data_IF_066721148156
#
_entry.id   IF_066721148156
#
_cell.length_a   1.000
_cell.length_b   1.000
_cell.length_c   1.000
_cell.angle_alpha   90.00
_cell.angle_beta   90.00
_cell.angle_gamma   90.00
#
_symmetry.space_group_name_H-M   'P 1'
#
loop_
_entity.id
_entity.type
_entity.pdbx_description
1 polymer ?
#
# COMPACT_ATOMS: atom_id res chain seq x y z
N UNK A 1 3.71 3.19 -12.33
CA UNK A 1 2.34 4.03 -13.59
C UNK A 1 2.94 4.64 -14.71
N UNK A 2 4.21 5.03 -15.11
CA UNK A 2 4.29 5.36 -16.24
C UNK A 2 4.48 4.43 -17.41
N UNK A 3 4.75 3.14 -17.43
CA UNK A 3 4.52 2.14 -18.37
C UNK A 3 3.14 1.46 -18.44
N UNK A 4 2.42 1.33 -17.19
CA UNK A 4 1.15 0.77 -17.66
C UNK A 4 0.48 2.00 -18.46
N UNK A 5 0.64 3.43 -18.24
CA UNK A 5 -0.19 4.45 -18.68
C UNK A 5 0.39 4.02 -19.93
N UNK A 6 1.61 4.17 -20.56
CA UNK A 6 1.51 3.70 -21.64
C UNK A 6 1.45 2.75 -22.79
N UNK A 7 0.84 1.30 -21.93
CA UNK A 7 0.33 0.42 -22.45
C UNK A 7 -1.67 1.07 -22.56
N UNK A 8 -2.16 1.45 -21.57
CA UNK A 8 -3.17 1.48 -21.65
C UNK A 8 -3.31 2.93 -22.48
N UNK A 9 -2.51 3.74 -22.79
CA UNK A 9 -2.64 4.92 -23.91
C UNK A 9 -2.73 4.47 -25.08
N UNK A 10 -1.79 3.47 -25.35
CA UNK A 10 -1.34 2.72 -27.22
C UNK A 10 -2.69 2.21 -27.37
N UNK A 11 -3.24 1.15 -26.24
CA UNK A 11 -4.75 0.66 -26.54
C UNK A 11 -5.98 1.09 -26.59
N UNK A 12 -5.47 2.64 -26.18
CA UNK A 12 -7.08 3.56 -26.23
C UNK A 12 -6.28 4.94 -27.22
N UNK A 13 -5.57 4.11 -27.99
CA UNK A 13 -4.57 5.62 -29.12
C UNK A 13 -6.17 5.49 -30.58
N UNK A 14 -6.19 7.27 -30.95
CA UNK A 14 -7.36 7.38 -31.61
C UNK A 14 -6.88 6.42 -32.78
N UNK A 15 -7.50 6.08 -33.76
CA UNK A 15 -7.34 5.69 -35.32
C UNK A 15 -7.89 6.94 -36.06
N UNK A 16 -8.95 7.02 -35.45
CA UNK A 16 -9.22 8.21 -36.64
C UNK A 16 -9.72 9.73 -35.55
N UNK A 17 -10.43 10.64 -35.60
CA UNK A 17 -10.71 12.06 -35.52
C UNK A 17 -11.58 12.08 -34.47
N UNK A 18 -12.67 10.85 -33.83
CA UNK A 18 -13.23 10.76 -32.89
C UNK A 18 -12.36 10.28 -31.34
N UNK A 19 -11.98 11.26 -30.92
CA UNK A 19 -10.76 10.40 -29.63
C UNK A 19 -11.45 10.77 -28.03
N UNK A 20 -12.50 11.21 -28.19
CA UNK A 20 -13.91 11.29 -26.72
C UNK A 20 -14.10 10.18 -25.98
N UNK A 21 -14.40 9.04 -26.76
CA UNK A 21 -14.83 7.75 -26.04
C UNK A 21 -13.48 7.14 -25.43
N UNK A 22 -12.71 6.84 -26.19
CA UNK A 22 -11.12 6.50 -26.05
C UNK A 22 -10.61 7.07 -24.74
N UNK A 23 -10.34 8.56 -24.79
CA UNK A 23 -9.95 9.65 -23.44
C UNK A 23 -11.11 9.20 -22.37
N UNK A 24 -12.69 9.73 -22.43
CA UNK A 24 -12.93 9.06 -21.52
C UNK A 24 -12.59 7.72 -20.79
N UNK A 25 -12.80 6.92 -21.04
CA UNK A 25 -12.31 5.17 -20.91
C UNK A 25 -10.57 5.17 -20.35
N UNK A 26 -9.77 5.59 -20.75
CA UNK A 26 -8.37 6.23 -20.07
C UNK A 26 -8.05 6.43 -19.01
N UNK A 27 -9.31 7.93 -19.20
CA UNK A 27 -9.27 8.78 -17.95
C UNK A 27 -9.81 8.34 -16.60
N UNK A 28 -10.58 7.54 -16.54
CA UNK A 28 -11.36 6.67 -16.28
C UNK A 28 -10.87 5.75 -15.21
N UNK A 29 -9.86 4.99 -15.91
CA UNK A 29 -8.82 3.98 -15.76
C UNK A 29 -7.81 4.43 -15.04
N UNK A 30 -7.06 5.94 -15.13
CA UNK A 30 -6.26 6.19 -14.84
C UNK A 30 -6.13 6.91 -13.64
N UNK A 31 -7.78 7.98 -13.41
CA UNK A 31 -8.22 8.40 -12.18
C UNK A 31 -8.04 7.22 -10.83
N UNK A 32 -9.13 5.70 -11.31
CA UNK A 32 -9.33 4.85 -10.51
C UNK A 32 -7.93 4.66 -9.96
N UNK A 33 -7.15 4.04 -10.49
CA UNK A 33 -5.38 3.38 -10.18
C UNK A 33 -5.14 4.91 -9.39
N UNK A 34 -4.85 5.81 -9.53
CA UNK A 34 -3.86 7.41 -8.92
C UNK A 34 -5.04 7.55 -7.57
N UNK A 35 -6.29 7.56 -7.23
CA UNK A 35 -6.47 7.09 -6.04
C UNK A 35 -6.89 6.41 -5.39
N UNK A 36 -6.39 5.03 -5.54
CA UNK A 36 -6.19 3.76 -5.26
C UNK A 36 -5.38 3.89 -4.63
N UNK A 37 -3.72 4.08 -5.13
CA UNK A 37 -2.36 4.44 -4.94
C UNK A 37 -2.00 5.46 -3.79
N UNK A 38 -2.81 6.66 -4.38
CA UNK A 38 -2.92 7.90 -2.90
C UNK A 38 -3.41 7.42 -1.95
N UNK A 39 -4.65 6.55 -1.59
CA UNK A 39 -5.22 5.54 -0.54
C UNK A 39 -3.91 4.98 0.30
N UNK A 40 -3.64 4.13 -0.87
CA UNK A 40 -2.34 3.09 -0.57
C UNK A 40 -0.99 3.58 0.74
N UNK A 41 -0.43 4.79 -0.12
CA UNK A 41 0.25 5.43 0.05
C UNK A 41 -0.10 6.07 1.54
N UNK A 42 -0.95 7.08 1.65
CA UNK A 42 -1.68 7.62 3.41
C UNK A 42 -1.79 6.76 4.00
N UNK A 43 -2.26 5.43 3.65
CA UNK A 43 -1.98 4.21 4.91
C UNK A 43 -0.68 4.56 5.43
N UNK A 44 0.11 4.82 5.36
CA UNK A 44 1.71 4.93 5.57
C UNK A 44 1.96 5.99 6.34
N UNK A 45 1.35 6.64 6.42
CA UNK A 45 1.50 8.33 6.65
C UNK A 45 0.48 8.48 7.88
N UNK A 46 -0.44 7.82 7.69
CA UNK A 46 -1.90 8.14 8.70
C UNK A 46 -1.49 6.98 10.17
N UNK A 47 -0.94 5.87 9.54
CA UNK A 47 -0.83 4.85 10.86
C UNK A 47 0.43 5.10 11.67
N UNK A 48 1.35 5.72 11.21
CA UNK A 48 2.30 6.27 12.01
C UNK A 48 2.71 6.50 13.33
N UNK A 49 3.22 6.37 13.74
CA UNK A 49 2.91 6.37 15.97
C UNK A 49 4.74 7.39 15.78
N UNK A 50 4.88 8.16 14.30
CA UNK A 50 5.74 9.37 14.74
C UNK A 50 5.40 10.62 14.91
N UNK A 51 5.78 11.57 15.79
CA UNK A 51 5.39 12.61 16.41
C UNK A 51 6.58 13.47 16.44
N UNK A 52 7.95 13.33 15.74
CA UNK A 52 8.70 13.99 16.67
C UNK A 52 9.01 15.21 15.45
N UNK A 53 8.78 15.17 14.38
CA UNK A 53 8.74 16.60 13.06
C UNK A 53 7.18 16.84 13.19
N UNK A 54 7.16 18.40 13.27
CA UNK A 54 5.89 18.70 12.40
C UNK A 54 5.44 18.74 11.58
N UNK A 55 5.88 17.78 10.18
CA UNK A 55 5.48 17.11 9.02
C UNK A 55 4.75 16.03 9.89
N UNK A 56 5.32 14.83 10.49
CA UNK A 56 5.15 13.58 11.13
C UNK A 56 3.70 14.17 11.88
N UNK A 57 3.34 15.18 12.55
CA UNK A 57 1.97 15.88 13.70
C UNK A 57 1.24 16.18 12.60
N UNK A 58 2.05 17.26 11.17
CA UNK A 58 0.82 17.37 10.26
C UNK A 58 0.42 16.35 9.41
N UNK A 59 0.96 15.43 8.94
CA UNK A 59 0.35 14.46 8.14
C UNK A 59 -0.79 13.20 8.98
N UNK A 60 -0.46 13.53 10.22
CA UNK A 60 -1.96 12.48 11.01
C UNK A 60 -3.24 13.01 11.09
N UNK A 61 -3.42 14.23 10.89
CA UNK A 61 -4.03 14.87 11.21
C UNK A 61 -5.49 14.25 10.01
N UNK A 62 -6.95 14.28 10.77
CA UNK A 62 -8.01 13.74 10.03
C UNK A 62 -7.86 14.62 8.94
N UNK A 63 -7.66 15.90 8.42
CA UNK A 63 -7.82 16.19 7.38
C UNK A 63 -7.30 15.83 6.30
N UNK A 64 -5.92 15.38 6.54
CA UNK A 64 -5.01 14.55 5.39
C UNK A 64 -5.12 13.48 5.21
N UNK A 65 -6.19 12.38 6.37
CA UNK A 65 -6.75 11.44 5.38
C UNK A 65 -7.85 11.13 4.23
N UNK A 66 -7.70 10.59 3.01
CA UNK A 66 -8.95 10.76 2.50
C UNK A 66 -10.05 9.66 3.13
N UNK A 67 -11.43 10.19 2.78
CA UNK A 67 -12.63 9.85 3.02
C UNK A 67 -12.31 8.28 2.51
N UNK A 68 -12.20 7.85 1.68
CA UNK A 68 -12.12 6.83 1.40
C UNK A 68 -11.49 5.64 1.95
N UNK A 69 -10.16 6.47 2.78
CA UNK A 69 -9.60 5.82 3.27
C UNK A 69 -9.79 5.53 4.77
N UNK A 70 -10.07 6.60 5.39
CA UNK A 70 -10.98 6.72 6.67
C UNK A 70 -12.31 5.58 6.85
N UNK A 71 -12.62 5.38 5.43
CA UNK A 71 -13.99 4.37 5.53
C UNK A 71 -13.54 2.92 5.76
N UNK A 72 -12.11 3.02 5.24
CA UNK A 72 -12.00 1.24 5.29
C UNK A 72 -11.00 1.07 6.61
N UNK A 73 -10.45 1.98 7.08
CA UNK A 73 -10.14 1.78 8.71
C UNK A 73 -11.13 2.11 9.56
N UNK A 74 -11.55 2.52 9.58
CA UNK A 74 -12.99 2.24 10.45
C UNK A 74 -14.10 0.91 9.96
N UNK A 75 -14.00 0.27 9.43
CA UNK A 75 -14.33 -0.88 8.90
C UNK A 75 -13.48 -1.73 9.63
N UNK A 76 -12.09 -1.71 9.14
CA UNK A 76 -11.79 -2.49 9.59
C UNK A 76 -11.21 -2.92 11.07
N UNK A 77 -11.42 -1.88 12.11
CA UNK A 77 -11.55 -1.30 13.18
C UNK A 77 -12.35 -2.53 14.07
N UNK A 78 -14.06 -2.84 12.88
CA UNK A 78 -14.58 -3.96 13.53
C UNK A 78 -14.26 -5.06 13.25
N UNK A 79 -13.28 -5.43 12.21
CA UNK A 79 -13.05 -6.68 11.52
C UNK A 79 -11.78 -6.86 11.26
N UNK A 80 -10.66 -7.51 11.02
CA UNK A 80 -9.58 -7.34 10.32
C UNK A 80 -10.11 -7.88 8.82
N UNK A 81 -9.08 -7.01 7.89
CA UNK A 81 -9.13 -6.94 6.54
C UNK A 81 -9.53 -8.54 5.76
N UNK A 82 -10.11 -8.55 5.07
CA UNK A 82 -10.38 -10.55 4.81
C UNK A 82 -10.36 -10.02 3.05
N UNK A 83 -10.16 -11.01 2.17
CA UNK A 83 -10.21 -11.03 0.66
C UNK A 83 -11.53 -10.55 -0.13
N UNK A 84 -12.05 -10.66 0.84
CA UNK A 84 -13.77 -10.36 0.34
C UNK A 84 -13.89 -8.85 0.39
N UNK A 85 -13.18 -7.97 0.89
CA UNK A 85 -13.33 -6.73 1.11
C UNK A 85 -12.65 -5.89 -0.01
N UNK A 86 -11.86 -6.99 -0.65
CA UNK A 86 -10.98 -6.32 -2.05
C UNK A 86 -11.97 -6.65 -3.01
N UNK A 87 -13.38 -7.34 -3.09
CA UNK A 87 -14.06 -7.72 -4.44
C UNK A 87 -15.02 -6.42 -4.56
N UNK A 88 -15.16 -5.57 -3.64
CA UNK A 88 -15.91 -4.28 -4.04
C UNK A 88 -15.49 -3.42 -2.20
N UNK A 89 -14.68 -2.60 -2.69
CA UNK A 89 -13.98 -1.59 -2.07
C UNK A 89 -15.06 -0.46 -1.40
N UNK A 90 -15.85 -0.35 -2.02
CA UNK A 90 -16.62 0.57 -1.20
C UNK A 90 -17.50 0.22 -0.24
N UNK A 91 -16.94 0.78 0.90
CA UNK A 91 -17.15 0.76 2.27
C UNK A 91 -18.24 0.91 3.30
N UNK A 92 -18.42 0.69 4.16
CA UNK A 92 -19.93 1.63 4.65
C UNK A 92 -19.09 3.14 5.17
N UNK A 93 -19.74 3.98 5.42
CA UNK A 93 -19.37 5.68 5.28
C UNK A 93 -18.39 5.76 4.49
N UNK A 94 -18.25 5.08 3.70
CA UNK A 94 -17.73 5.94 2.27
C UNK A 94 -18.61 7.04 1.15
N UNK A 95 -18.15 8.20 1.42
CA UNK A 95 -18.45 9.32 0.40
C UNK A 95 -18.27 8.94 -0.78
N UNK A 96 -19.49 9.60 -1.56
CA UNK A 96 -19.04 9.85 -2.43
C UNK A 96 -18.96 10.91 -3.51
N UNK A 97 -17.78 10.99 -3.00
CA UNK A 97 -16.65 12.37 -3.44
C UNK A 97 -16.59 12.32 -5.04
N UNK A 98 -17.25 13.33 -5.90
CA UNK A 98 -17.34 13.09 -7.24
C UNK A 98 -16.00 13.95 -7.57
N UNK A 99 -15.05 13.19 -8.85
CA UNK A 99 -13.66 14.39 -9.20
C UNK A 99 -14.21 15.67 -9.44
N UNK A 100 -13.64 16.81 -9.34
CA UNK A 100 -13.41 17.85 -9.47
C UNK A 100 -13.80 17.89 -11.30
N UNK A 101 -14.79 18.33 -11.94
CA UNK A 101 -14.79 18.91 -13.20
C UNK A 101 -13.94 19.56 -13.98
N UNK A 102 -13.66 21.40 -13.26
CA UNK A 102 -13.17 21.85 -13.71
C UNK A 102 -13.51 23.01 -14.64
N UNK A 103 -14.36 22.20 -14.74
CA UNK A 103 -15.19 22.79 -15.71
C UNK A 103 -15.27 22.13 -17.17
N UNK A 104 -14.15 21.14 -17.48
CA UNK A 104 -14.49 19.95 -18.72
C UNK A 104 -15.19 19.52 -18.43
N UNK A 105 -15.64 18.66 -19.51
CA UNK A 105 -16.53 17.48 -20.10
C UNK A 105 -16.05 16.57 -19.98
N UNK A 106 -16.45 15.02 -19.37
CA UNK A 106 -15.50 13.93 -18.56
C UNK A 106 -16.17 12.88 -18.15
N UNK A 107 -15.72 11.95 -16.92
CA UNK A 107 -16.20 10.88 -16.70
C UNK A 107 -15.97 12.05 -15.18
N UNK A 108 -16.85 12.21 -14.57
CA UNK A 108 -16.74 12.95 -13.39
C UNK A 108 -16.93 12.29 -11.94
N UNK A 109 -17.40 10.53 -12.04
CA UNK A 109 -17.94 9.99 -10.81
C UNK A 109 -16.76 9.77 -9.98
N UNK A 110 -17.16 9.76 -8.90
CA UNK A 110 -16.01 9.08 -7.56
C UNK A 110 -15.47 7.61 -7.91
N UNK A 111 -14.05 8.02 -7.87
CA UNK A 111 -13.06 6.99 -7.72
C UNK A 111 -13.23 5.53 -7.27
N UNK A 112 -13.10 4.28 -8.28
CA UNK A 112 -13.41 3.22 -7.43
C UNK A 112 -11.68 2.62 -7.40
N UNK A 113 -11.81 1.52 -6.28
CA UNK A 113 -10.04 0.74 -6.61
C UNK A 113 -10.32 -0.77 -7.05
N UNK A 114 -10.76 -0.23 -8.75
CA UNK A 114 -10.67 -1.35 -9.84
C UNK A 114 -9.81 -1.37 -10.31
N UNK A 115 -8.43 -0.95 -10.03
CA UNK A 115 -7.20 -0.90 -10.40
C UNK A 115 -6.54 -2.56 -10.06
N UNK A 116 -7.06 -3.11 -9.05
CA UNK A 116 -6.51 -4.36 -7.91
C UNK A 116 -4.66 -4.38 -7.90
N UNK A 117 -4.49 -3.25 -7.49
CA UNK A 117 -3.17 -2.86 -7.11
C UNK A 117 -2.60 -3.26 -6.61
N UNK A 118 -2.84 -3.14 -5.03
CA UNK A 118 -2.83 -3.96 -3.74
C UNK A 118 -4.10 -4.70 -3.26
N UNK A 119 -3.46 -5.60 -2.97
CA UNK A 119 -4.20 -7.03 -2.35
C UNK A 119 -4.47 -7.09 -1.04
N UNK A 120 -4.97 -7.41 -0.62
CA UNK A 120 -4.95 -8.45 0.97
C UNK A 120 -4.19 -8.35 1.74
N UNK A 121 -3.16 -8.98 1.14
CA UNK A 121 -1.93 -9.08 1.23
C UNK A 121 -0.90 -7.78 1.69
N UNK A 122 -0.90 -7.19 1.18
CA UNK A 122 -0.51 -5.63 0.96
C UNK A 122 -0.60 -4.65 2.06
N UNK A 123 -1.97 -4.86 2.13
CA UNK A 123 -2.77 -3.82 3.06
C UNK A 123 -2.70 -4.81 4.95
N UNK A 124 -2.37 -5.96 4.89
CA UNK A 124 -2.04 -6.23 5.63
C UNK A 124 -0.47 -6.26 6.34
N UNK A 125 0.20 -6.55 5.62
CA UNK A 125 1.78 -5.49 5.97
C UNK A 125 1.75 -4.17 6.24
N UNK A 126 1.17 -3.20 6.35
CA UNK A 126 1.24 -2.24 6.36
C UNK A 126 0.41 -1.95 7.55
N UNK A 127 -0.94 -2.29 7.52
CA UNK A 127 -1.46 -2.48 8.75
C UNK A 127 -1.36 -3.08 10.56
N UNK A 128 -0.33 -4.33 10.11
CA UNK A 128 -0.11 -4.94 11.27
C UNK A 128 0.97 -4.84 11.29
N UNK A 129 2.15 -4.28 10.30
CA UNK A 129 3.41 -3.83 10.77
C UNK A 129 3.50 -2.37 11.10
N UNK A 130 1.88 -1.90 11.25
CA UNK A 130 2.18 -0.59 11.74
C UNK A 130 1.12 -0.45 13.17
N UNK A 131 1.22 -1.69 13.62
CA UNK A 131 0.48 -2.00 14.90
C UNK A 131 -1.03 -1.73 14.52
N UNK A 132 -1.76 -1.16 13.85
CA UNK A 132 -3.40 -1.48 13.90
C UNK A 132 -4.22 -2.37 14.11
N UNK A 133 -4.99 -2.01 15.30
CA UNK A 133 -5.64 -2.91 15.55
C UNK A 133 -5.24 -3.94 16.61
N UNK A 134 -4.65 -2.49 17.32
CA UNK A 134 -3.16 -3.45 18.48
C UNK A 134 -4.70 -3.25 19.92
N UNK A 135 -5.06 -2.03 20.12
CA UNK A 135 -5.92 -2.17 21.31
C UNK A 135 -7.68 -3.30 20.58
N UNK A 136 -7.74 -2.97 19.99
CA UNK A 136 -9.20 -3.99 19.35
C UNK A 136 -8.98 -5.67 19.08
N UNK A 137 -7.75 -6.16 18.99
CA UNK A 137 -7.44 -7.72 19.36
C UNK A 137 -6.85 -7.77 20.76
N UNK A 138 -6.75 -6.73 21.76
CA UNK A 138 -6.90 -6.88 22.98
C UNK A 138 -7.83 -7.20 23.62
N UNK A 139 -8.91 -6.16 23.01
CA UNK A 139 -10.09 -6.03 23.57
C UNK A 139 -10.91 -7.79 22.78
N UNK A 140 -10.80 -8.29 21.61
CA UNK A 140 -11.63 -9.37 21.10
C UNK A 140 -10.82 -10.35 21.38
N UNK A 141 -9.28 -11.01 22.37
CA UNK A 141 -8.87 -11.76 22.06
C UNK A 141 -7.95 -11.97 23.48
N UNK A 142 -8.09 -10.87 24.26
CA UNK A 142 -7.46 -10.34 25.55
C UNK A 142 -5.60 -10.22 25.60
N UNK A 143 -5.20 -9.92 26.54
CA UNK A 143 -3.69 -9.25 26.34
C UNK A 143 -3.14 -10.93 26.94
N UNK A 144 -3.06 -11.44 27.59
CA UNK A 144 -2.54 -12.71 27.98
C UNK A 144 -2.62 -14.02 26.10
N UNK A 145 -1.84 -13.74 25.33
CA UNK A 145 -1.98 -14.30 23.98
C UNK A 145 -0.49 -14.93 23.99
N UNK A 146 -0.37 -16.43 23.20
CA UNK A 146 0.71 -16.89 22.86
C UNK A 146 0.99 -15.96 22.38
N UNK A 147 2.52 -16.18 21.67
CA UNK A 147 3.47 -15.33 21.40
C UNK A 147 3.51 -16.39 19.68
N UNK A 148 3.52 -14.99 19.03
CA UNK A 148 3.75 -15.36 17.51
C UNK A 148 4.54 -16.71 16.92
N UNK A 149 3.64 -17.67 16.33
CA UNK A 149 4.27 -18.42 16.01
C UNK A 149 4.46 -19.13 14.67
N UNK A 150 5.76 -19.02 13.57
CA UNK A 150 6.30 -19.47 12.51
C UNK A 150 6.01 -20.51 11.90
N UNK A 151 5.58 -20.92 11.15
CA UNK A 151 5.18 -22.44 10.59
C UNK A 151 6.22 -22.70 10.62
N UNK A 152 6.27 -24.06 10.63
CA UNK A 152 7.80 -24.99 10.48
C UNK A 152 8.16 -24.56 8.93
N UNK A 153 7.37 -25.41 7.90
CA UNK A 153 7.90 -25.06 6.82
C UNK A 153 8.85 -23.44 6.49
N UNK A 154 7.85 -22.59 6.78
CA UNK A 154 8.64 -21.10 6.96
C UNK A 154 10.15 -21.21 7.59
N UNK A 155 10.05 -21.48 9.10
CA UNK A 155 11.14 -21.33 9.52
C UNK A 155 12.30 -22.18 9.19
N UNK A 156 11.74 -23.64 8.23
CA UNK A 156 13.07 -24.54 7.69
C UNK A 156 13.89 -23.77 6.73
N UNK A 157 12.91 -23.07 6.62
CA UNK A 157 12.77 -22.24 4.68
C UNK A 157 14.25 -21.08 4.89
N UNK A 158 13.73 -20.74 6.01
CA UNK A 158 14.83 -19.10 6.75
C UNK A 158 16.04 -19.42 6.62
N UNK A 159 16.26 -20.63 8.09
CA UNK A 159 17.33 -21.35 8.23
C UNK A 159 18.21 -22.46 6.95
N UNK A 160 17.39 -22.45 5.68
CA UNK A 160 18.52 -23.23 5.13
C UNK A 160 18.70 -21.92 3.65
N UNK A 161 17.77 -20.54 3.79
CA UNK A 161 18.28 -19.75 2.46
C UNK A 161 19.75 -19.05 2.31
N UNK A 162 20.43 -19.17 3.57
CA UNK A 162 21.82 -18.61 3.38
C UNK A 162 23.01 -19.57 2.76
N UNK A 163 22.35 -21.04 2.78
CA UNK A 163 23.33 -21.74 1.93
C UNK A 163 22.60 -22.16 0.67
N UNK A 164 21.54 -22.02 0.00
CA UNK A 164 21.13 -21.65 -1.30
C UNK A 164 21.20 -20.46 -1.85
N UNK A 165 20.86 -19.09 -1.54
CA UNK A 165 21.54 -17.79 -1.87
C UNK A 165 22.30 -16.84 -1.33
N UNK A 166 23.28 -16.62 -2.50
CA UNK A 166 24.69 -15.82 -2.08
C UNK A 166 23.91 -14.29 -1.49
N UNK A 167 24.46 -13.71 -0.74
CA UNK A 167 24.59 -12.45 -0.58
C UNK A 167 23.90 -11.65 -1.66
N UNK A 168 23.27 -10.68 -2.05
CA UNK A 168 22.69 -9.99 -3.05
C UNK A 168 23.69 -9.04 -4.11
N UNK A 169 24.75 -8.79 -3.41
CA UNK A 169 25.91 -7.94 -3.61
C UNK A 169 26.83 -9.01 -3.99
N UNK A 170 27.34 -10.08 -3.98
CA UNK A 170 28.16 -11.09 -4.18
C UNK A 170 27.26 -11.53 -5.78
N UNK A 171 26.03 -11.87 -5.52
CA UNK A 171 25.21 -12.24 -6.74
C UNK A 171 25.46 -10.94 -8.13
N UNK A 172 24.86 -9.84 -7.79
CA UNK A 172 25.04 -8.89 -8.22
C UNK A 172 26.69 -8.64 -9.22
N UNK A 173 28.06 -8.83 -8.90
CA UNK A 173 28.95 -9.04 -9.15
C UNK A 173 28.97 -10.14 -10.43
N UNK A 174 28.64 -10.87 -9.59
CA UNK A 174 28.69 -12.61 -10.53
C UNK A 174 28.00 -12.51 -11.71
N UNK A 175 26.60 -12.00 -11.82
CA UNK A 175 25.49 -11.94 -12.71
C UNK A 175 25.84 -10.90 -13.17
N UNK A 176 25.42 -9.87 -12.99
CA UNK A 176 25.55 -8.56 -14.20
C UNK A 176 27.40 -7.59 -14.02
N UNK A 177 28.27 -8.26 -13.33
CA UNK A 177 29.55 -7.41 -13.36
C UNK A 177 29.92 -6.41 -12.28
N UNK A 178 28.59 -6.27 -11.45
CA UNK A 178 28.75 -5.31 -10.41
C UNK A 178 29.99 -4.68 -9.85
N UNK A 179 31.18 -3.46 -9.71
CA UNK A 179 31.89 -3.45 -8.95
C UNK A 179 31.49 -3.26 -7.45
N UNK A 180 32.69 -3.73 -7.15
CA UNK A 180 32.89 -4.16 -5.46
C UNK A 180 32.79 -2.62 -4.76
N UNK A 181 31.35 -2.95 -3.74
CA UNK A 181 31.27 -1.24 -3.28
C UNK A 181 31.68 -1.35 -1.73
N UNK A 182 32.71 -0.29 -0.88
CA UNK A 182 32.31 -0.72 0.24
C UNK A 182 30.69 -0.37 0.89
N UNK A 183 30.99 -1.62 1.36
CA UNK A 183 29.62 -1.83 2.38
C UNK A 183 29.62 -0.54 3.42
N UNK A 184 28.65 0.27 4.14
CA UNK A 184 28.56 0.69 4.94
C UNK A 184 28.85 -0.08 6.20
N UNK A 185 29.52 0.27 7.49
CA UNK A 185 29.69 -0.19 8.53
C UNK A 185 28.51 -0.62 9.25
N UNK A 186 28.44 -1.88 9.41
CA UNK A 186 26.86 -1.84 10.09
C UNK A 186 26.86 -1.27 11.46
N UNK A 187 25.69 -0.49 11.71
CA UNK A 187 25.40 0.72 12.93
C UNK A 187 26.04 -0.14 14.00
N UNK A 188 26.66 0.39 14.90
CA UNK A 188 27.45 0.00 16.27
C UNK A 188 26.26 -0.78 16.95
N UNK A 189 25.89 -1.99 17.35
CA UNK A 189 25.28 -2.20 18.17
C UNK A 189 24.88 -2.04 19.58
N UNK A 190 23.22 -1.18 19.69
CA UNK A 190 23.28 -0.64 20.95
C UNK A 190 23.53 -1.47 21.89
N UNK A 191 24.93 -1.31 22.19
CA UNK A 191 25.04 -2.45 23.79
C UNK A 191 24.99 -1.41 24.66
N UNK A 192 23.84 -1.47 26.03
CA UNK A 192 23.70 -1.17 27.24
C UNK A 192 23.17 0.10 27.06
N UNK A 193 21.78 -0.17 27.95
CA UNK A 193 20.85 0.60 28.81
C UNK A 193 21.00 -0.47 29.90
N UNK A 194 21.71 0.22 30.98
CA UNK A 194 21.58 -0.16 32.17
C UNK A 194 20.39 0.48 32.73
#
# INVERSE_FOLDING_TARGET
>A
MSDLATVMLAEHFPYGDDFEPLAFRFNRIMANRFYEILDFINLHYCLSRRHDTEFWREIQKPERVTDRLQAKLAYWRMKPPSPTDFQDQFFPGMADTALPSGGFAGDHRSPKDAGGIFGVDSHEAILYGMDFLREECSQWYGEDRPPTQIAEIIASRLKLAPQKLPPHDMWLQRAVGMPVYKSASAASGNAGRQ
#
